data_IF_621192643294
#
_entry.id   IF_621192643294
#
_cell.length_a   1.000
_cell.length_b   1.000
_cell.length_c   1.000
_cell.angle_alpha   90.00
_cell.angle_beta   90.00
_cell.angle_gamma   90.00
#
_symmetry.space_group_name_H-M   'P 1'
#
loop_
_entity.id
_entity.type
_entity.pdbx_description
1 polymer ?
#
# COMPACT_ATOMS: atom_id res chain seq x y z
N UNK A 1 -30.99 -3.17 28.99
CA UNK A 1 -29.58 -3.04 28.97
C UNK A 1 -29.69 -1.77 27.95
N UNK A 2 -30.67 -1.69 26.17
CA UNK A 2 -31.10 -0.93 25.22
C UNK A 2 -31.57 0.09 25.81
N UNK A 3 -32.59 -0.20 26.84
CA UNK A 3 -33.37 0.55 27.12
C UNK A 3 -32.40 2.32 28.33
N UNK A 4 -31.56 1.35 28.63
CA UNK A 4 -30.14 2.45 29.42
C UNK A 4 -29.60 3.41 28.13
N UNK A 5 -29.34 2.76 27.52
CA UNK A 5 -28.40 3.02 26.20
C UNK A 5 -29.44 4.41 25.27
N UNK A 6 -30.85 4.23 25.28
CA UNK A 6 -31.42 4.78 24.90
C UNK A 6 -32.25 6.15 26.24
N UNK A 7 -31.75 6.07 26.88
CA UNK A 7 -32.19 6.37 28.44
C UNK A 7 -30.78 7.32 28.17
N UNK A 8 -29.56 6.97 28.47
CA UNK A 8 -28.40 8.28 28.59
C UNK A 8 -28.19 8.48 27.29
N UNK A 9 -28.30 8.36 25.97
CA UNK A 9 -28.83 9.12 24.76
C UNK A 9 -29.40 10.99 24.35
N UNK A 10 -30.38 10.65 25.70
CA UNK A 10 -31.21 11.77 25.69
C UNK A 10 -30.20 13.29 25.19
N UNK A 11 -29.34 13.30 26.10
CA UNK A 11 -28.32 14.68 26.24
C UNK A 11 -27.31 14.58 25.50
N UNK A 12 -26.48 13.54 25.55
CA UNK A 12 -25.19 13.04 25.33
C UNK A 12 -24.68 13.35 23.60
N UNK A 13 -25.22 12.79 22.77
CA UNK A 13 -25.47 12.47 21.68
C UNK A 13 -25.71 14.15 20.83
N UNK A 14 -26.55 14.85 21.47
CA UNK A 14 -26.66 15.94 20.75
C UNK A 14 -25.99 16.95 20.98
N UNK A 15 -25.29 16.59 22.20
CA UNK A 15 -24.20 17.96 23.01
C UNK A 15 -22.99 17.75 22.21
N UNK A 16 -22.91 16.55 22.10
CA UNK A 16 -21.24 16.26 20.51
C UNK A 16 -21.61 16.61 19.67
N UNK A 17 -22.67 16.32 19.08
CA UNK A 17 -23.28 16.92 18.06
C UNK A 17 -23.19 18.54 17.49
N UNK A 18 -23.80 18.95 18.70
CA UNK A 18 -23.14 20.57 18.90
C UNK A 18 -22.22 20.87 19.28
N UNK A 19 -21.33 20.25 19.77
CA UNK A 19 -19.75 20.73 20.14
C UNK A 19 -18.87 20.50 18.83
N UNK A 20 -18.85 19.37 17.60
CA UNK A 20 -18.47 19.14 16.59
C UNK A 20 -19.10 20.17 15.68
N UNK A 21 -20.03 20.42 15.26
CA UNK A 21 -20.74 21.43 14.58
C UNK A 21 -19.66 23.25 14.98
N UNK A 22 -19.94 23.57 16.20
CA UNK A 22 -19.23 24.56 16.85
C UNK A 22 -17.20 24.07 16.23
N UNK A 23 -16.96 23.51 16.32
CA UNK A 23 -15.38 22.90 16.02
C UNK A 23 -15.44 23.10 14.96
N UNK A 24 -16.36 22.62 14.02
CA UNK A 24 -16.02 22.99 12.64
C UNK A 24 -15.79 23.98 12.11
N UNK A 25 -16.51 24.48 12.68
CA UNK A 25 -17.24 26.67 12.44
C UNK A 25 -15.97 27.31 12.70
N UNK A 26 -15.30 26.92 14.21
CA UNK A 26 -14.41 28.01 14.25
C UNK A 26 -13.29 27.42 13.67
N UNK A 27 -13.12 26.03 13.03
CA UNK A 27 -11.79 25.66 12.35
C UNK A 27 -12.02 26.31 11.27
N UNK A 28 -13.06 26.41 10.71
CA UNK A 28 -13.27 26.72 9.05
C UNK A 28 -13.08 28.55 9.24
N UNK A 29 -13.30 29.57 10.44
CA UNK A 29 -13.22 30.43 10.20
C UNK A 29 -11.62 30.53 10.71
N UNK A 30 -10.96 29.74 11.51
CA UNK A 30 -9.44 30.20 11.39
C UNK A 30 -8.63 29.56 10.10
N UNK A 31 -9.52 28.40 9.60
CA UNK A 31 -8.43 28.38 8.28
C UNK A 31 -8.64 29.38 7.18
N UNK A 32 -10.08 30.06 7.20
CA UNK A 32 -10.74 31.12 5.84
C UNK A 32 -10.34 32.79 6.43
N UNK A 33 -9.87 33.13 7.39
CA UNK A 33 -9.78 33.97 7.42
C UNK A 33 -8.07 34.59 8.06
N UNK A 34 -7.29 35.14 7.20
CA UNK A 34 -6.25 35.44 6.97
C UNK A 34 -5.81 37.23 7.29
N UNK A 35 -6.83 37.69 7.47
CA UNK A 35 -6.83 39.08 8.38
C UNK A 35 -7.00 39.26 9.50
N UNK A 36 -7.17 38.16 10.82
CA UNK A 36 -7.03 38.25 12.32
C UNK A 36 -6.11 39.04 12.36
N UNK A 37 -6.54 39.84 13.47
CA UNK A 37 -5.60 40.45 14.54
C UNK A 37 -5.11 39.44 15.12
N UNK A 38 -3.86 39.68 16.16
CA UNK A 38 -2.91 38.46 16.63
C UNK A 38 -3.88 38.40 18.33
N UNK A 39 -4.85 39.21 18.84
CA UNK A 39 -5.39 39.40 19.51
C UNK A 39 -7.18 38.10 19.72
N UNK A 40 -7.69 38.21 18.28
CA UNK A 40 -8.72 37.67 17.82
C UNK A 40 -7.94 36.36 17.26
N UNK A 41 -6.95 36.12 16.44
CA UNK A 41 -6.33 34.90 16.76
C UNK A 41 -6.37 33.74 17.90
N UNK A 42 -5.70 34.94 18.84
CA UNK A 42 -5.26 33.71 20.00
C UNK A 42 -6.88 33.61 20.60
N UNK A 43 -7.50 34.24 20.71
CA UNK A 43 -9.15 34.43 21.20
C UNK A 43 -9.70 32.92 20.29
N UNK A 44 -9.94 33.05 19.36
CA UNK A 44 -10.06 31.84 18.53
C UNK A 44 -9.43 30.34 18.60
N UNK A 45 -7.90 30.52 18.80
CA UNK A 45 -7.06 29.68 18.85
C UNK A 45 -7.57 28.74 20.62
N UNK A 46 -7.84 30.01 21.62
CA UNK A 46 -8.03 29.48 22.54
C UNK A 46 -9.75 28.44 22.96
N UNK A 47 -10.27 29.12 21.98
CA UNK A 47 -11.87 28.88 21.68
C UNK A 47 -11.98 27.50 21.41
N UNK A 48 -11.03 26.92 19.74
CA UNK A 48 -11.14 25.78 19.78
C UNK A 48 -10.08 24.76 20.23
N UNK A 49 -9.34 25.22 21.10
CA UNK A 49 -8.50 24.46 21.68
C UNK A 49 -9.55 23.89 23.01
N UNK A 50 -10.29 24.43 23.56
CA UNK A 50 -11.35 24.11 24.64
C UNK A 50 -12.56 23.06 23.98
N UNK A 51 -13.15 23.47 22.64
CA UNK A 51 -14.15 22.82 21.84
C UNK A 51 -13.61 21.54 22.06
N UNK A 52 -12.31 21.47 21.27
CA UNK A 52 -11.52 20.20 20.93
C UNK A 52 -11.69 19.12 22.39
N UNK A 53 -11.11 19.28 23.44
CA UNK A 53 -11.04 19.42 24.82
C UNK A 53 -11.99 18.65 24.98
N UNK A 54 -13.08 19.71 25.58
CA UNK A 54 -14.83 19.38 25.34
C UNK A 54 -15.21 18.03 24.30
N UNK A 55 -14.93 18.19 22.58
CA UNK A 55 -15.48 16.97 22.08
C UNK A 55 -14.44 15.67 22.58
N UNK A 56 -13.12 15.55 23.02
CA UNK A 56 -12.50 14.93 23.64
C UNK A 56 -13.07 13.51 25.26
N UNK A 57 -13.59 14.51 25.78
CA UNK A 57 -14.71 14.18 26.48
C UNK A 57 -15.73 13.23 26.76
N UNK A 58 -16.41 14.16 25.58
CA UNK A 58 -18.09 13.67 25.30
C UNK A 58 -17.38 11.96 24.77
N UNK A 59 -16.38 12.13 23.75
CA UNK A 59 -16.25 10.44 22.79
C UNK A 59 -15.55 9.59 24.03
N UNK A 60 -15.19 9.92 24.99
CA UNK A 60 -14.31 9.65 25.92
C UNK A 60 -15.62 8.79 26.64
N UNK A 61 -16.76 9.82 27.21
CA UNK A 61 -17.80 9.21 28.16
C UNK A 61 -18.86 8.49 26.88
N UNK A 62 -19.15 8.37 25.78
CA UNK A 62 -19.66 7.59 24.45
C UNK A 62 -18.90 6.61 24.48
N UNK A 63 -17.42 6.27 24.65
CA UNK A 63 -16.63 5.47 24.20
C UNK A 63 -17.28 4.61 25.69
N UNK A 64 -16.72 4.86 26.51
CA UNK A 64 -17.31 4.10 27.99
C UNK A 64 -18.43 2.87 28.17
N UNK A 65 -19.67 4.19 27.60
CA UNK A 65 -21.29 3.84 27.09
C UNK A 65 -21.26 2.53 26.04
N UNK A 66 -20.31 2.43 24.93
CA UNK A 66 -20.17 1.59 23.92
C UNK A 66 -19.20 0.52 24.20
N UNK A 67 -18.26 0.32 24.67
CA UNK A 67 -17.73 -0.37 25.44
C UNK A 67 -17.58 -2.11 25.80
N UNK A 68 -19.12 -2.09 26.49
CA UNK A 68 -19.68 -3.34 26.84
C UNK A 68 -20.43 -3.71 25.77
N UNK A 69 -20.87 -3.38 24.67
CA UNK A 69 -22.05 -3.76 24.03
C UNK A 69 -22.07 -3.99 22.61
N UNK A 70 -21.04 -3.13 21.61
CA UNK A 70 -21.23 -2.70 20.40
C UNK A 70 -20.13 -3.16 19.33
N UNK A 71 -20.09 -3.46 18.08
CA UNK A 71 -19.51 -3.94 17.40
C UNK A 71 -17.93 -3.62 16.71
N UNK A 72 -16.70 -4.38 16.58
CA UNK A 72 -15.63 -3.65 16.13
C UNK A 72 -15.39 -2.65 15.31
N UNK A 73 -16.16 -2.10 14.11
CA UNK A 73 -16.29 -1.85 13.41
C UNK A 73 -16.29 0.22 13.94
N UNK A 74 -17.14 0.32 15.10
CA UNK A 74 -17.72 1.59 15.63
C UNK A 74 -16.71 2.02 16.65
N UNK A 75 -15.96 0.67 17.43
CA UNK A 75 -14.81 0.73 18.52
C UNK A 75 -13.51 1.48 17.64
N UNK A 76 -13.19 1.46 16.58
CA UNK A 76 -12.41 1.23 15.59
C UNK A 76 -12.73 3.05 15.32
N UNK A 77 -13.72 3.02 14.49
CA UNK A 77 -14.53 4.60 14.44
C UNK A 77 -14.29 5.55 15.67
N UNK A 78 -14.21 5.67 16.69
CA UNK A 78 -14.32 6.20 17.79
C UNK A 78 -12.70 6.04 18.21
N UNK A 79 -11.89 5.49 17.91
CA UNK A 79 -10.25 5.59 17.91
C UNK A 79 -9.91 6.71 17.27
N UNK A 80 -9.96 6.24 16.30
CA UNK A 80 -9.58 7.35 14.84
C UNK A 80 -10.18 9.02 14.81
N UNK A 81 -11.42 8.66 15.47
CA UNK A 81 -12.02 10.16 15.96
C UNK A 81 -11.09 10.85 17.19
N UNK A 82 -10.31 9.87 18.16
CA UNK A 82 -9.88 10.09 19.22
C UNK A 82 -8.28 10.58 18.84
N UNK A 83 -8.09 9.71 17.67
CA UNK A 83 -6.71 10.27 17.35
C UNK A 83 -6.43 11.16 16.72
N UNK A 84 -7.28 11.74 15.75
CA UNK A 84 -7.94 12.89 15.17
C UNK A 84 -7.89 14.14 16.16
N UNK A 85 -8.71 13.61 16.81
CA UNK A 85 -8.41 14.93 18.08
C UNK A 85 -7.42 15.71 18.93
N UNK A 86 -6.94 14.24 19.02
CA UNK A 86 -5.29 14.50 19.60
C UNK A 86 -4.14 15.16 18.80
N UNK A 87 -4.21 14.98 17.51
CA UNK A 87 -3.55 15.63 16.47
C UNK A 87 -3.90 16.75 16.05
N UNK A 88 -5.23 17.46 16.43
CA UNK A 88 -5.31 18.63 16.04
C UNK A 88 -5.15 19.31 17.15
N UNK A 89 -5.20 19.16 18.42
CA UNK A 89 -4.84 19.68 20.00
C UNK A 89 -3.34 19.78 19.00
N UNK A 90 -2.41 18.75 19.10
CA UNK A 90 -1.13 18.68 19.05
C UNK A 90 -0.38 20.21 17.90
N UNK A 91 -1.44 20.11 16.82
CA UNK A 91 -1.57 21.02 15.91
C UNK A 91 -1.48 22.47 16.54
N UNK A 92 -2.72 22.81 16.95
CA UNK A 92 -3.00 23.88 17.45
C UNK A 92 -1.86 24.62 18.72
N UNK A 93 -1.29 23.46 19.47
CA UNK A 93 -0.48 23.77 20.54
C UNK A 93 0.89 24.13 19.97
N UNK A 94 1.27 23.78 18.51
CA UNK A 94 2.20 24.50 18.13
C UNK A 94 2.27 25.27 17.23
N UNK A 95 1.24 26.20 16.92
CA UNK A 95 0.77 27.54 16.24
C UNK A 95 1.35 28.55 16.82
N UNK A 96 2.46 29.08 16.06
CA UNK A 96 3.18 30.09 16.64
C UNK A 96 1.93 31.57 16.91
N UNK A 97 2.33 32.23 18.16
CA UNK A 97 1.65 33.17 18.63
C UNK A 97 1.31 34.31 17.79
N UNK A 98 2.09 34.85 17.16
CA UNK A 98 1.76 36.21 16.24
C UNK A 98 2.12 35.62 14.53
N UNK A 99 0.40 36.55 14.02
CA UNK A 99 0.44 35.97 12.82
C UNK A 99 1.50 36.20 11.46
N UNK A 100 2.83 36.92 11.72
CA UNK A 100 3.51 37.27 10.80
C UNK A 100 4.15 36.03 10.88
N UNK A 101 4.56 34.74 11.74
CA UNK A 101 5.49 33.71 11.76
C UNK A 101 4.28 32.41 10.81
N UNK A 102 3.10 33.01 11.04
CA UNK A 102 2.19 31.66 10.74
C UNK A 102 1.80 32.01 8.94
N UNK A 103 2.45 33.23 8.23
CA UNK A 103 2.31 32.82 6.77
C UNK A 103 3.03 32.38 5.79
N UNK A 104 4.32 32.10 6.88
CA UNK A 104 5.37 30.63 6.43
C UNK A 104 5.04 29.57 6.59
N UNK A 105 4.25 29.06 7.87
CA UNK A 105 3.77 27.86 8.32
C UNK A 105 2.57 27.36 7.81
N UNK A 106 1.40 28.13 7.34
CA UNK A 106 0.23 28.56 6.74
C UNK A 106 0.40 27.39 6.03
N UNK A 107 1.02 27.39 4.72
CA UNK A 107 1.47 26.43 3.71
C UNK A 107 1.42 25.18 4.18
N UNK A 108 2.03 24.66 4.93
CA UNK A 108 2.30 23.51 5.23
C UNK A 108 1.07 23.08 6.50
N UNK A 109 0.50 23.49 7.51
CA UNK A 109 -0.30 23.44 8.29
C UNK A 109 -1.44 23.23 7.33
N UNK A 110 -1.79 23.91 5.99
CA UNK A 110 -3.46 24.03 5.36
C UNK A 110 -3.64 22.66 5.00
N UNK A 111 -2.69 21.64 4.61
CA UNK A 111 -3.22 20.33 4.12
C UNK A 111 -3.33 19.11 4.77
N UNK A 112 -2.89 19.62 6.37
CA UNK A 112 -2.83 18.55 7.88
C UNK A 112 -4.50 19.26 8.12
N UNK A 113 -4.78 20.86 8.31
CA UNK A 113 -5.79 21.46 8.51
C UNK A 113 -7.62 20.73 7.81
N UNK A 114 -6.94 20.40 6.33
CA UNK A 114 -7.92 20.25 5.52
C UNK A 114 -7.87 18.62 5.59
N UNK A 115 -7.19 17.88 5.86
CA UNK A 115 -7.13 16.59 6.20
C UNK A 115 -7.82 16.41 7.72
N UNK A 116 -7.66 17.22 8.45
CA UNK A 116 -8.46 17.20 9.88
C UNK A 116 -10.12 18.14 10.00
N UNK A 117 -10.14 18.62 8.89
CA UNK A 117 -11.65 18.78 8.92
C UNK A 117 -12.17 17.86 7.83
N UNK A 118 -11.95 17.55 7.49
CA UNK A 118 -12.48 16.38 6.07
C UNK A 118 -12.91 15.18 6.76
N UNK A 119 -12.13 14.65 7.61
CA UNK A 119 -11.92 13.48 8.96
C UNK A 119 -13.36 14.13 9.82
N UNK A 120 -13.17 15.19 10.48
CA UNK A 120 -14.29 16.15 11.46
C UNK A 120 -15.56 16.35 10.78
N UNK A 121 -16.04 16.43 9.71
CA UNK A 121 -16.95 16.49 8.85
C UNK A 121 -17.32 14.32 7.83
N UNK A 122 -16.30 13.96 7.96
CA UNK A 122 -16.84 12.63 7.44
C UNK A 122 -17.58 11.89 8.99
N UNK A 123 -16.79 12.47 10.05
CA UNK A 123 -17.41 11.79 11.16
C UNK A 123 -18.70 12.36 12.13
N UNK A 124 -19.29 13.83 11.45
CA UNK A 124 -20.45 14.13 11.67
C UNK A 124 -21.15 13.45 10.88
N UNK A 125 -21.08 13.38 9.82
CA UNK A 125 -21.81 12.05 8.83
C UNK A 125 -21.70 10.87 9.35
N UNK A 126 -20.94 10.48 9.39
CA UNK A 126 -21.04 9.07 10.52
C UNK A 126 -21.99 9.18 11.88
N UNK A 127 -22.09 10.30 12.31
CA UNK A 127 -21.93 10.48 13.41
C UNK A 127 -24.22 10.55 13.11
N UNK A 128 -24.51 11.19 12.01
CA UNK A 128 -25.62 11.56 11.60
C UNK A 128 -26.53 10.45 11.17
N UNK A 129 -25.91 9.69 10.45
CA UNK A 129 -26.02 8.40 10.29
C UNK A 129 -26.48 7.34 11.19
N UNK A 130 -25.54 6.87 12.44
CA UNK A 130 -25.80 6.46 13.21
C UNK A 130 -26.89 6.90 14.09
N UNK A 131 -27.19 8.36 14.05
CA UNK A 131 -28.54 8.84 14.70
C UNK A 131 -29.49 8.34 13.79
N UNK A 132 -29.77 8.56 12.36
CA UNK A 132 -30.40 8.33 11.66
C UNK A 132 -30.76 6.68 11.83
N UNK A 133 -30.02 5.87 12.57
CA UNK A 133 -29.67 4.21 12.08
C UNK A 133 -30.49 4.07 13.91
N UNK A 134 -30.21 4.99 14.91
CA UNK A 134 -30.37 4.41 16.11
C UNK A 134 -31.82 5.06 15.95
N UNK A 135 -32.41 6.51 15.69
CA UNK A 135 -33.49 6.52 15.56
C UNK A 135 -34.88 5.39 14.87
N UNK A 136 -34.19 5.03 13.59
CA UNK A 136 -35.04 4.03 13.01
C UNK A 136 -34.98 2.91 13.87
N UNK A 137 -34.13 2.26 14.76
CA UNK A 137 -34.22 0.88 15.56
C UNK A 137 -34.92 1.58 16.63
N UNK A 138 -34.80 2.39 17.07
CA UNK A 138 -36.18 3.02 17.99
C UNK A 138 -37.58 2.79 17.89
N UNK A 139 -37.89 3.28 16.37
CA UNK A 139 -39.35 3.32 15.97
C UNK A 139 -39.74 2.31 15.49
N UNK A 140 -38.68 1.22 15.27
CA UNK A 140 -38.85 -0.07 14.65
C UNK A 140 -38.62 -1.27 16.39
N UNK A 141 -38.58 -0.74 17.13
CA UNK A 141 -38.27 -1.42 18.62
C UNK A 141 -40.10 -0.95 19.19
N UNK A 142 -40.12 0.33 18.75
CA UNK A 142 -41.52 0.73 19.54
C UNK A 142 -42.78 0.07 18.56
N UNK A 143 -42.62 -0.50 16.96
CA UNK A 143 -43.48 -1.12 16.69
C UNK A 143 -43.23 -2.56 16.91
N UNK A 144 -42.15 -3.24 17.54
CA UNK A 144 -42.23 -4.36 17.74
C UNK A 144 -42.71 -4.84 18.74
N UNK A 145 -42.41 -3.76 19.90
CA UNK A 145 -42.85 -3.80 21.30
C UNK A 145 -44.86 -3.52 21.89
N UNK A 146 -44.86 -2.90 20.28
CA UNK A 146 -46.58 -2.72 20.23
C UNK A 146 -47.09 -3.79 19.78
N UNK A 147 -46.45 -4.24 18.95
CA UNK A 147 -47.12 -6.03 18.08
C UNK A 147 -47.72 -7.02 19.14
N UNK A 148 -49.05 -7.39 19.40
CA UNK A 148 -49.11 -8.54 20.00
C UNK A 148 -48.35 -9.88 19.54
N UNK A 149 -47.60 -9.68 18.02
CA UNK A 149 -46.75 -10.81 17.92
C UNK A 149 -45.61 -10.91 18.85
N UNK A 150 -44.98 -9.62 19.22
CA UNK A 150 -43.62 -9.78 19.69
C UNK A 150 -43.80 -9.99 21.43
N UNK A 151 -45.28 -9.94 22.17
CA UNK A 151 -45.59 -10.42 23.08
C UNK A 151 -45.76 -12.23 23.07
N UNK A 152 -46.21 -12.55 22.32
CA UNK A 152 -46.07 -14.22 21.88
C UNK A 152 -44.85 -14.89 21.54
N UNK A 153 -43.73 -13.99 21.23
CA UNK A 153 -42.54 -14.07 20.96
C UNK A 153 -41.72 -14.38 21.65
N UNK A 154 -41.71 -13.06 22.36
CA UNK A 154 -41.45 -13.00 23.86
C UNK A 154 -41.27 -14.26 24.98
N UNK A 155 -42.97 -14.77 25.07
CA UNK A 155 -43.12 -15.80 25.54
C UNK A 155 -42.40 -17.67 25.15
N UNK A 156 -42.36 -17.44 23.70
CA UNK A 156 -42.30 -18.75 23.08
C UNK A 156 -40.36 -18.67 23.75
N UNK A 157 -39.85 -17.12 23.70
CA UNK A 157 -38.41 -17.50 24.05
C UNK A 157 -38.31 -17.36 25.64
N UNK A 158 -38.97 -17.15 26.70
CA UNK A 158 -38.96 -17.69 28.11
C UNK A 158 -38.80 -19.11 28.20
N UNK A 159 -39.53 -19.75 27.47
CA UNK A 159 -39.34 -21.10 27.54
C UNK A 159 -37.88 -21.92 26.72
N UNK A 160 -37.32 -20.98 26.04
CA UNK A 160 -36.04 -21.81 25.65
C UNK A 160 -35.02 -20.78 25.20
N UNK A 161 -34.28 -19.95 26.42
CA UNK A 161 -33.37 -19.10 26.28
C UNK A 161 -32.42 -18.72 25.66
N UNK A 162 -31.97 -20.59 25.65
CA UNK A 162 -30.51 -20.85 24.53
C UNK A 162 -30.56 -20.10 22.61
N UNK A 163 -31.71 -20.22 22.52
CA UNK A 163 -31.76 -19.71 21.21
C UNK A 163 -31.56 -18.62 20.69
N UNK A 164 -31.87 -17.77 22.15
CA UNK A 164 -31.11 -16.26 22.30
C UNK A 164 -29.63 -16.13 21.80
N UNK A 165 -29.24 -17.38 22.67
CA UNK A 165 -27.90 -16.51 23.43
C UNK A 165 -26.88 -16.88 22.22
N UNK A 166 -27.59 -18.16 21.05
CA UNK A 166 -27.02 -19.13 20.08
C UNK A 166 -27.19 -17.78 18.72
N UNK A 167 -28.47 -16.84 18.47
CA UNK A 167 -28.87 -15.96 17.82
C UNK A 167 -28.57 -14.71 18.01
N UNK A 168 -27.75 -14.24 19.25
CA UNK A 168 -27.40 -12.99 19.13
C UNK A 168 -25.56 -12.78 19.85
N UNK A 169 -25.29 -14.36 19.93
CA UNK A 169 -23.84 -14.46 19.93
C UNK A 169 -23.50 -14.60 18.33
N UNK A 170 -24.19 -15.34 17.43
CA UNK A 170 -23.84 -15.47 15.58
C UNK A 170 -24.70 -14.71 14.85
N UNK A 171 -25.03 -13.43 14.98
CA UNK A 171 -26.42 -13.16 14.10
C UNK A 171 -25.98 -13.06 12.69
N UNK A 172 -24.49 -12.94 12.29
CA UNK A 172 -24.34 -13.22 10.56
C UNK A 172 -22.91 -13.82 10.83
N UNK A 173 -23.79 -15.58 10.03
CA UNK A 173 -22.22 -16.14 9.41
C UNK A 173 -22.12 -15.46 8.60
N UNK A 174 -20.49 -15.21 8.43
CA UNK A 174 -20.14 -14.55 7.16
C UNK A 174 -19.42 -16.27 6.78
N UNK A 175 -20.01 -16.73 5.61
CA UNK A 175 -19.26 -17.89 4.63
C UNK A 175 -18.73 -16.98 3.55
N UNK A 176 -17.45 -16.93 4.24
CA UNK A 176 -16.12 -16.48 2.95
C UNK A 176 -15.94 -17.77 1.95
N UNK A 177 -16.26 -17.86 0.51
CA UNK A 177 -16.29 -18.80 0.12
C UNK A 177 -14.53 -18.27 -0.64
N UNK A 178 -13.32 -18.41 -0.66
CA UNK A 178 -12.46 -18.31 -1.06
C UNK A 178 -11.73 -18.95 -2.48
N UNK A 179 -12.38 -18.17 -3.79
CA UNK A 179 -12.12 -18.71 -5.20
C UNK A 179 -10.88 -18.94 -5.06
N UNK A 180 -9.65 -18.35 -5.10
CA UNK A 180 -8.13 -18.97 -4.38
C UNK A 180 -7.68 -18.68 -3.35
N UNK A 181 -7.91 -19.40 -2.66
CA UNK A 181 -7.53 -19.42 -1.16
C UNK A 181 -6.10 -19.46 -1.16
N UNK A 182 -5.50 -18.95 0.00
CA UNK A 182 -3.95 -18.80 0.48
C UNK A 182 -3.73 -18.96 1.93
N UNK A 183 -3.01 -20.21 2.34
CA UNK A 183 -3.22 -20.42 3.50
C UNK A 183 -2.80 -19.81 4.23
N UNK A 184 -1.85 -18.57 4.24
CA UNK A 184 -1.17 -18.17 5.21
C UNK A 184 -0.56 -16.96 4.25
N UNK A 185 -0.01 -15.54 4.27
CA UNK A 185 0.63 -13.93 4.61
C UNK A 185 2.41 -14.43 3.68
N UNK A 186 2.72 -15.77 4.06
CA UNK A 186 4.12 -15.89 3.45
C UNK A 186 4.06 -16.32 2.29
N UNK A 187 3.36 -17.64 2.33
CA UNK A 187 2.52 -17.86 0.76
C UNK A 187 2.40 -16.55 -0.34
N UNK A 188 1.18 -15.71 -0.15
CA UNK A 188 1.26 -14.97 -0.41
C UNK A 188 1.83 -13.67 -1.29
N UNK A 189 3.13 -13.53 -0.34
CA UNK A 189 4.14 -12.76 -0.24
C UNK A 189 5.17 -12.89 -1.29
N UNK A 190 5.01 -14.66 -0.89
CA UNK A 190 6.57 -15.46 -1.65
C UNK A 190 6.75 -15.00 -2.93
N UNK A 191 5.94 -14.59 -4.37
CA UNK A 191 6.06 -14.17 -5.46
C UNK A 191 6.97 -13.08 -5.59
N UNK A 192 6.26 -12.47 -4.61
CA UNK A 192 7.07 -10.84 -4.70
C UNK A 192 8.32 -10.71 -4.13
N UNK A 193 9.04 -11.75 -3.02
CA UNK A 193 10.62 -11.83 -2.34
C UNK A 193 11.22 -12.55 -4.01
N UNK A 194 10.74 -13.69 -3.97
CA UNK A 194 11.54 -14.09 -5.17
C UNK A 194 11.73 -13.49 -6.40
N UNK A 195 10.63 -12.60 -6.87
CA UNK A 195 10.97 -11.92 -7.67
C UNK A 195 12.02 -10.80 -7.94
N UNK A 196 12.06 -10.40 -6.28
CA UNK A 196 13.25 -9.09 -5.87
C UNK A 196 14.49 -10.09 -5.79
N UNK A 197 14.59 -11.32 -5.15
CA UNK A 197 15.42 -12.10 -4.85
C UNK A 197 16.60 -11.99 -6.72
N UNK A 198 15.49 -12.35 -7.81
CA UNK A 198 16.25 -12.97 -8.92
C UNK A 198 16.65 -11.46 -9.16
N UNK A 199 15.83 -10.46 -9.06
CA UNK A 199 16.58 -8.61 -9.96
C UNK A 199 17.75 -8.87 -9.10
N UNK A 200 17.36 -8.75 -7.70
CA UNK A 200 18.53 -8.69 -7.03
C UNK A 200 20.23 -10.16 -7.22
N UNK A 201 19.67 -10.81 -7.50
CA UNK A 201 21.08 -11.78 -7.82
C UNK A 201 21.30 -11.04 -9.68
N UNK A 202 20.85 -10.89 -10.12
CA UNK A 202 21.15 -10.36 -11.60
C UNK A 202 21.86 -9.30 -11.25
N UNK A 203 21.44 -8.13 -10.33
CA UNK A 203 22.59 -7.01 -10.24
C UNK A 203 24.17 -7.69 -9.52
N UNK A 204 23.83 -8.43 -8.90
CA UNK A 204 24.72 -8.55 -7.96
C UNK A 204 25.92 -9.01 -9.57
N UNK A 205 25.53 -10.09 -9.97
CA UNK A 205 26.30 -10.76 -11.32
C UNK A 205 26.26 -10.21 -12.38
N UNK A 206 26.60 -8.66 -12.55
CA UNK A 206 27.03 -8.06 -13.19
C UNK A 206 27.87 -6.92 -12.07
N UNK A 207 27.50 -6.57 -11.00
CA UNK A 207 28.67 -5.92 -10.10
C UNK A 207 30.09 -7.19 -9.91
N UNK A 208 29.86 -8.28 -10.20
CA UNK A 208 31.23 -9.61 -10.01
C UNK A 208 31.73 -9.89 -11.21
N UNK A 209 30.96 -9.90 -12.34
CA UNK A 209 31.32 -10.68 -13.63
C UNK A 209 31.74 -9.16 -14.30
N UNK A 210 32.88 -9.23 -15.01
CA UNK A 210 33.20 -8.21 -16.07
C UNK A 210 32.07 -8.60 -16.92
N UNK A 211 31.41 -7.78 -17.62
CA UNK A 211 30.67 -7.26 -18.47
C UNK A 211 31.24 -7.24 -20.13
N UNK A 212 32.28 -6.93 -20.06
CA UNK A 212 33.09 -6.40 -21.54
C UNK A 212 33.64 -7.64 -21.78
N UNK A 213 33.89 -8.00 -22.74
CA UNK A 213 34.85 -9.24 -23.13
C UNK A 213 36.31 -7.99 -23.76
N UNK A 214 36.90 -8.71 -22.94
CA UNK A 214 38.74 -8.16 -23.16
C UNK A 214 39.28 -8.28 -24.63
N UNK A 215 39.73 -7.81 -25.32
CA UNK A 215 40.20 -8.16 -26.84
C UNK A 215 41.23 -8.61 -26.65
N UNK A 216 41.79 -9.61 -27.19
CA UNK A 216 42.31 -10.57 -26.97
C UNK A 216 43.14 -11.21 -29.36
N UNK A 217 43.39 -11.69 -29.39
CA UNK A 217 44.45 -12.15 -30.89
C UNK A 217 43.48 -12.92 -31.22
N UNK A 218 42.89 -13.89 -30.38
CA UNK A 218 41.88 -15.01 -30.78
C UNK A 218 40.61 -14.93 -30.83
N UNK A 219 40.59 -13.32 -30.73
CA UNK A 219 38.80 -13.19 -30.69
C UNK A 219 38.86 -12.05 -32.21
N UNK A 220 40.12 -12.13 -32.98
CA UNK A 220 39.84 -11.45 -34.15
C UNK A 220 39.01 -12.43 -35.16
N UNK A 221 38.15 -10.74 -36.07
CA UNK A 221 37.37 -11.48 -37.03
C UNK A 221 35.85 -11.88 -35.88
N UNK A 222 35.56 -11.79 -34.81
CA UNK A 222 34.53 -12.52 -34.43
C UNK A 222 33.34 -10.89 -34.34
N UNK A 223 32.29 -11.25 -34.86
CA UNK A 223 31.17 -10.26 -34.77
C UNK A 223 30.54 -9.88 -33.55
N UNK A 224 30.53 -8.51 -33.44
CA UNK A 224 29.99 -7.95 -32.09
C UNK A 224 29.12 -8.66 -31.43
N UNK A 225 27.79 -8.86 -31.79
CA UNK A 225 26.96 -9.92 -31.52
C UNK A 225 27.18 -11.15 -31.25
N UNK A 226 27.89 -12.33 -31.60
CA UNK A 226 28.71 -13.03 -31.39
C UNK A 226 29.35 -12.75 -29.77
N UNK A 227 30.05 -11.61 -29.50
CA UNK A 227 30.85 -11.67 -28.05
C UNK A 227 29.74 -11.43 -27.66
N UNK A 228 28.31 -10.48 -27.54
CA UNK A 228 27.34 -10.04 -27.00
C UNK A 228 27.23 -11.50 -26.49
N UNK A 229 26.27 -12.53 -27.13
CA UNK A 229 25.63 -13.66 -26.86
C UNK A 229 26.44 -14.39 -26.03
N UNK A 230 28.02 -14.48 -26.43
CA UNK A 230 28.62 -15.63 -25.73
C UNK A 230 29.19 -14.80 -24.52
N UNK A 231 29.29 -13.91 -24.01
CA UNK A 231 29.76 -13.78 -23.03
C UNK A 231 28.32 -13.51 -22.32
N UNK A 232 26.91 -12.94 -23.02
CA UNK A 232 25.73 -13.21 -21.53
C UNK A 232 25.90 -14.91 -21.47
N UNK A 233 25.88 -15.80 -22.14
CA UNK A 233 26.29 -17.24 -21.81
C UNK A 233 26.37 -17.43 -20.35
N UNK A 234 27.25 -16.96 -19.82
CA UNK A 234 28.18 -16.93 -18.55
C UNK A 234 26.54 -16.14 -17.41
N UNK A 235 26.62 -15.01 -17.37
CA UNK A 235 25.31 -14.56 -17.06
C UNK A 235 23.90 -15.41 -16.94
N UNK A 236 23.65 -15.90 -17.79
CA UNK A 236 22.60 -17.14 -17.94
C UNK A 236 22.83 -18.55 -17.19
N UNK A 237 23.44 -18.98 -17.08
CA UNK A 237 23.84 -20.02 -16.47
C UNK A 237 23.83 -20.18 -14.91
N UNK A 238 25.19 -18.78 -14.70
CA UNK A 238 24.98 -18.43 -13.80
C UNK A 238 23.48 -18.12 -12.61
N UNK A 239 22.64 -17.29 -13.46
CA UNK A 239 21.36 -16.41 -13.15
C UNK A 239 20.41 -17.94 -12.71
N UNK A 240 20.37 -18.82 -13.98
CA UNK A 240 19.61 -20.01 -13.65
C UNK A 240 20.16 -21.00 -12.54
N UNK A 241 21.45 -21.28 -12.34
CA UNK A 241 21.71 -21.92 -10.90
C UNK A 241 21.05 -21.01 -10.12
N UNK A 242 20.96 -19.41 -9.80
CA UNK A 242 20.61 -18.89 -8.59
C UNK A 242 19.07 -18.99 -8.69
N UNK A 243 18.19 -19.48 -9.87
CA UNK A 243 16.96 -19.52 -9.73
C UNK A 243 16.73 -20.45 -9.44
N UNK A 244 17.21 -21.90 -9.83
CA UNK A 244 16.97 -23.27 -9.26
C UNK A 244 17.22 -23.13 -7.37
N UNK A 245 18.37 -22.64 -6.95
CA UNK A 245 18.25 -22.79 -5.72
C UNK A 245 17.11 -21.83 -4.49
N UNK A 246 16.58 -20.99 -5.69
CA UNK A 246 15.68 -20.05 -5.24
C UNK A 246 14.23 -20.68 -4.77
N UNK A 247 14.08 -21.49 -6.04
CA UNK A 247 13.24 -21.92 -6.51
C UNK A 247 12.61 -22.86 -5.58
N UNK A 248 13.59 -24.00 -5.22
CA UNK A 248 13.86 -24.91 -4.30
C UNK A 248 13.49 -24.53 -2.66
N UNK A 249 14.58 -23.86 -2.59
CA UNK A 249 14.42 -22.95 -1.15
C UNK A 249 12.52 -22.61 -0.80
N UNK A 250 11.86 -21.67 -1.91
CA UNK A 250 10.78 -21.08 -1.53
C UNK A 250 9.40 -22.86 -1.25
N UNK A 251 10.28 -23.91 -2.37
CA UNK A 251 9.21 -25.02 -2.41
C UNK A 251 9.75 -26.01 -1.65
N UNK A 252 10.44 -25.99 -1.23
CA UNK A 252 10.91 -27.14 -0.01
C UNK A 252 11.28 -26.55 1.29
N UNK A 253 12.35 -25.55 1.19
CA UNK A 253 12.63 -25.21 2.57
C UNK A 253 11.65 -24.18 3.16
N UNK A 254 11.24 -23.13 2.59
CA UNK A 254 10.60 -22.81 2.91
C UNK A 254 8.92 -22.75 3.17
N UNK A 255 8.45 -23.80 2.13
CA UNK A 255 7.16 -24.58 2.04
C UNK A 255 6.06 -23.72 1.79
N UNK A 256 6.47 -22.87 1.00
CA UNK A 256 5.17 -21.92 0.23
C UNK A 256 4.13 -23.01 -0.35
N UNK A 257 2.94 -22.23 -0.07
CA UNK A 257 1.93 -22.95 -0.64
C UNK A 257 1.95 -22.60 -2.31
N UNK A 258 1.96 -24.17 -3.40
CA UNK A 258 1.84 -23.59 -5.02
C UNK A 258 1.01 -24.74 -5.19
N UNK A 259 0.31 -24.76 -5.84
CA UNK A 259 -0.47 -25.32 -6.91
C UNK A 259 -0.04 -26.19 -7.95
N UNK A 260 0.90 -25.33 -8.76
CA UNK A 260 1.24 -25.11 -9.86
C UNK A 260 2.97 -25.26 -9.73
N UNK A 261 3.75 -26.20 -9.10
CA UNK A 261 4.97 -25.72 -8.34
C UNK A 261 6.01 -26.19 -10.11
N UNK A 262 5.68 -27.15 -11.20
CA UNK A 262 6.40 -26.81 -12.47
C UNK A 262 6.37 -25.43 -13.47
N UNK A 263 4.93 -24.83 -12.91
CA UNK A 263 4.46 -23.87 -13.96
C UNK A 263 5.55 -22.95 -13.43
N UNK A 264 5.35 -22.53 -11.45
CA UNK A 264 6.14 -21.73 -10.79
C UNK A 264 7.92 -21.95 -11.29
N UNK A 265 8.65 -22.86 -11.47
CA UNK A 265 9.97 -22.75 -11.65
C UNK A 265 10.06 -22.53 -13.33
N UNK A 266 9.00 -22.65 -13.98
CA UNK A 266 9.55 -22.05 -15.46
C UNK A 266 9.23 -20.52 -15.58
N UNK A 267 8.38 -20.05 -14.44
CA UNK A 267 8.05 -18.69 -14.57
C UNK A 267 9.00 -18.19 -13.95
N UNK A 268 9.67 -18.51 -12.76
CA UNK A 268 10.90 -18.06 -12.13
C UNK A 268 12.24 -18.44 -13.34
N UNK A 269 12.51 -19.36 -13.76
CA UNK A 269 13.42 -19.30 -15.47
C UNK A 269 13.38 -18.57 -16.20
N UNK A 270 12.35 -18.17 -16.71
CA UNK A 270 12.06 -17.04 -17.85
C UNK A 270 12.07 -15.70 -16.63
N UNK A 271 11.84 -15.16 -15.77
CA UNK A 271 11.76 -13.88 -15.17
C UNK A 271 13.45 -13.78 -14.78
N UNK A 272 14.49 -14.64 -14.81
CA UNK A 272 15.65 -14.79 -14.09
C UNK A 272 16.36 -14.45 -15.68
N UNK A 273 15.88 -15.08 -17.11
CA UNK A 273 16.34 -15.41 -18.08
C UNK A 273 16.24 -13.44 -18.33
N UNK A 274 14.94 -13.10 -18.00
CA UNK A 274 14.68 -12.03 -18.54
C UNK A 274 15.63 -10.67 -17.70
N UNK A 275 15.50 -10.75 -16.51
CA UNK A 275 16.28 -9.92 -15.98
C UNK A 275 17.52 -10.30 -16.12
N UNK A 276 18.51 -11.31 -16.36
CA UNK A 276 19.80 -11.44 -16.10
C UNK A 276 19.86 -10.50 -17.36
N UNK A 277 19.69 -10.96 -18.81
CA UNK A 277 19.49 -10.30 -19.71
C UNK A 277 19.25 -8.45 -19.77
N UNK A 278 18.26 -8.27 -18.97
CA UNK A 278 18.15 -6.83 -19.08
C UNK A 278 18.80 -5.76 -18.78
N UNK A 279 19.41 -6.29 -17.17
CA UNK A 279 20.26 -5.85 -16.25
C UNK A 279 21.51 -6.23 -17.28
N UNK A 280 22.01 -6.90 -18.05
CA UNK A 280 23.31 -7.14 -18.71
C UNK A 280 23.12 -6.46 -19.82
N UNK A 281 22.39 -6.45 -20.81
CA UNK A 281 22.29 -5.04 -21.99
C UNK A 281 22.92 -3.71 -21.63
N UNK A 282 21.67 -3.32 -20.21
CA UNK A 282 21.87 -2.06 -19.68
C UNK A 282 23.14 -1.42 -19.28
N UNK A 283 24.15 -3.14 -18.66
CA UNK A 283 25.44 -2.46 -18.27
C UNK A 283 26.22 -2.71 -19.54
N UNK A 284 25.73 -3.31 -20.44
CA UNK A 284 27.17 -3.75 -21.60
C UNK A 284 26.75 -2.22 -22.65
N UNK A 285 25.81 -1.74 -22.68
CA UNK A 285 25.68 -0.43 -23.16
C UNK A 285 26.09 0.74 -22.79
N UNK A 286 25.44 0.98 -21.42
CA UNK A 286 25.92 2.01 -20.54
C UNK A 286 26.87 1.83 -19.32
N UNK A 287 27.49 0.74 -19.33
CA UNK A 287 28.43 0.52 -18.37
C UNK A 287 27.88 0.90 -17.00
N UNK A 288 28.61 1.55 -15.65
CA UNK A 288 28.42 1.63 -14.53
C UNK A 288 26.96 2.63 -14.45
N UNK A 289 26.69 3.57 -15.55
CA UNK A 289 25.69 4.27 -15.37
C UNK A 289 24.26 3.15 -15.78
N UNK A 290 24.60 1.76 -16.37
CA UNK A 290 23.75 1.10 -16.84
C UNK A 290 22.87 -0.13 -15.12
N UNK A 291 24.23 0.11 -14.58
CA UNK A 291 24.24 -0.52 -13.15
C UNK A 291 22.88 0.21 -12.60
N UNK A 292 23.78 1.34 -12.63
CA UNK A 292 22.91 2.50 -11.43
C UNK A 292 21.54 2.74 -12.06
N UNK A 293 21.09 2.39 -13.56
CA UNK A 293 19.89 2.89 -13.88
C UNK A 293 19.17 1.71 -13.62
N UNK A 294 19.64 0.07 -13.67
CA UNK A 294 19.02 -0.81 -12.81
C UNK A 294 18.89 -0.86 -11.54
N UNK A 295 19.03 -0.37 -10.82
CA UNK A 295 19.18 -0.02 -9.73
C UNK A 295 18.20 0.94 -9.12
N UNK A 296 17.79 1.82 -9.82
CA UNK A 296 17.03 3.02 -9.70
C UNK A 296 15.83 1.94 -10.14
N UNK A 297 15.70 1.48 -11.57
CA UNK A 297 14.76 1.04 -12.23
C UNK A 297 14.08 -0.21 -11.39
N UNK A 298 14.67 -0.70 -10.14
CA UNK A 298 14.60 -1.51 -9.29
C UNK A 298 13.44 -1.04 -8.05
N UNK A 299 14.21 -0.35 -7.25
CA UNK A 299 13.35 0.54 -6.27
C UNK A 299 12.10 1.56 -6.58
N UNK A 300 11.58 1.62 -8.22
CA UNK A 300 10.52 2.50 -8.73
C UNK A 300 9.68 0.72 -8.58
N UNK A 301 10.27 0.01 -9.37
CA UNK A 301 9.25 -1.37 -9.32
C UNK A 301 8.87 -2.19 -8.09
N UNK A 302 9.47 -1.85 -6.57
CA UNK A 302 9.39 -2.47 -5.48
C UNK A 302 8.64 -1.90 -5.02
N UNK A 303 8.44 -0.64 -5.34
CA UNK A 303 7.77 0.59 -5.02
C UNK A 303 6.00 0.46 -5.42
N UNK A 304 5.92 0.10 -6.65
CA UNK A 304 5.30 0.51 -7.88
C UNK A 304 4.42 -0.86 -7.90
N UNK A 305 5.09 -2.06 -7.67
CA UNK A 305 4.36 -3.66 -8.42
C UNK A 305 3.59 -3.89 -7.74
N UNK A 306 2.41 -3.21 -6.58
CA UNK A 306 2.13 -3.89 -6.33
C UNK A 306 1.98 -4.91 -5.26
N UNK A 307 3.51 -5.48 -4.74
CA UNK A 307 3.82 -6.57 -4.14
C UNK A 307 3.12 -6.93 -2.69
N UNK A 308 3.46 -5.85 -1.75
CA UNK A 308 2.60 -5.51 -0.94
C UNK A 308 1.64 -5.23 -0.01
N UNK A 309 0.98 -4.36 -0.86
CA UNK A 309 0.17 -3.49 -0.73
C UNK A 309 -0.84 -3.45 -2.78
N UNK A 310 -2.14 -4.12 -2.53
CA UNK A 310 -2.96 -3.36 -4.05
C UNK A 310 -2.65 -2.48 -5.05
N UNK A 311 -2.48 -2.69 -5.95
CA UNK A 311 -1.99 -1.49 -7.24
C UNK A 311 -2.75 -0.14 -6.89
N UNK A 312 -4.36 -0.58 -6.63
CA UNK A 312 -5.25 0.02 -7.34
C UNK A 312 -5.04 1.03 -5.55
N UNK A 313 -4.59 0.83 -4.82
CA UNK A 313 -4.35 1.85 -3.52
C UNK A 313 -2.92 2.69 -3.59
N UNK A 314 -1.92 2.95 -4.71
CA UNK A 314 -1.14 3.34 -4.75
C UNK A 314 -1.33 5.18 -5.98
N UNK A 315 -0.78 5.46 -5.80
CA UNK A 315 -0.44 7.08 -6.27
C UNK A 315 -0.87 6.77 -8.13
N UNK A 316 -1.42 7.01 -8.53
CA UNK A 316 -1.97 7.15 -10.20
C UNK A 316 -0.46 7.04 -10.85
N UNK A 317 0.71 7.73 -10.55
CA UNK A 317 1.94 7.47 -11.39
C UNK A 317 2.57 6.15 -11.20
N UNK A 318 2.39 5.42 -9.81
CA UNK A 318 2.81 4.16 -9.83
C UNK A 318 1.93 2.83 -10.70
N UNK A 319 0.35 3.43 -10.74
CA UNK A 319 -0.17 3.07 -11.65
C UNK A 319 -0.33 2.38 -12.85
N UNK A 320 0.06 3.41 -13.38
CA UNK A 320 0.80 3.76 -14.64
C UNK A 320 2.08 3.02 -14.63
N UNK A 321 3.20 3.47 -14.22
CA UNK A 321 3.91 2.84 -14.46
C UNK A 321 4.28 1.36 -14.03
N UNK A 322 3.29 0.69 -13.14
CA UNK A 322 3.11 -1.06 -13.43
C UNK A 322 3.11 -1.79 -14.40
N UNK A 323 2.78 -0.68 -15.58
CA UNK A 323 2.06 -1.86 -16.88
C UNK A 323 2.97 -1.93 -17.40
N UNK A 324 4.12 -0.59 -17.37
CA UNK A 324 5.66 -1.11 -18.12
C UNK A 324 6.78 -1.72 -17.60
N UNK A 325 6.40 -2.05 -16.23
CA UNK A 325 7.68 -2.92 -14.82
C UNK A 325 7.70 -4.03 -15.68
N UNK A 326 8.49 -5.13 -16.03
CA UNK A 326 8.82 -6.38 -16.09
C UNK A 326 8.33 -7.42 -14.46
N UNK A 327 8.71 -6.97 -13.63
CA UNK A 327 8.46 -7.29 -12.59
C UNK A 327 7.11 -7.32 -12.24
N UNK A 328 6.21 -6.79 -12.04
CA UNK A 328 4.72 -7.02 -12.32
C UNK A 328 3.93 -8.09 -13.03
N UNK A 329 4.62 -8.18 -14.19
CA UNK A 329 4.44 -9.68 -14.98
C UNK A 329 4.94 -10.66 -14.25
N UNK A 330 6.39 -10.45 -13.82
CA UNK A 330 6.64 -11.75 -13.53
C UNK A 330 5.94 -12.30 -11.75
N UNK A 331 5.94 -11.28 -10.97
CA UNK A 331 4.84 -11.22 -10.08
C UNK A 331 3.50 -12.32 -10.25
N UNK A 332 3.16 -11.74 -11.36
CA UNK A 332 1.79 -12.03 -11.20
C UNK A 332 1.98 -13.78 -12.28
N UNK A 333 2.71 -13.80 -12.60
CA UNK A 333 2.87 -15.34 -13.30
C UNK A 333 3.05 -16.34 -12.09
N UNK A 334 3.88 -15.63 -11.11
CA UNK A 334 4.18 -16.69 -9.88
C UNK A 334 2.96 -16.85 -8.78
N UNK A 335 2.14 -15.69 -8.99
CA UNK A 335 1.31 -15.71 -7.81
C UNK A 335 0.05 -16.22 -8.73
N UNK A 336 -0.15 -16.83 -9.90
CA UNK A 336 -1.02 -17.47 -10.94
C UNK A 336 -0.69 -18.71 -10.57
N UNK A 337 0.67 -19.39 -10.16
CA UNK A 337 0.89 -20.99 -9.65
C UNK A 337 0.59 -20.80 -7.96
N UNK A 338 0.70 -19.89 -7.06
CA UNK A 338 0.32 -20.08 -6.11
C UNK A 338 -0.97 -20.31 -5.72
N UNK A 339 -1.44 -19.34 -6.03
CA UNK A 339 -2.95 -19.55 -5.43
C UNK A 339 -3.85 -20.32 -6.99
N UNK A 340 -3.33 -20.50 -7.85
CA UNK A 340 -4.16 -20.87 -8.96
C UNK A 340 -4.66 -20.48 -10.38
N UNK A 341 -4.53 -20.69 -11.26
CA UNK A 341 -4.39 -19.99 -12.65
C UNK A 341 -5.94 -20.03 -12.81
N UNK A 342 -5.85 -18.09 -13.31
CA UNK A 342 -7.14 -17.80 -13.92
C UNK A 342 -6.95 -17.47 -15.50
N UNK A 343 -7.89 -18.25 -16.29
CA UNK A 343 -7.99 -17.92 -17.45
C UNK A 343 -6.71 -18.06 -17.98
N UNK A 344 -6.31 -17.12 -18.59
CA UNK A 344 -4.61 -17.43 -19.57
C UNK A 344 -3.83 -15.90 -19.17
N UNK A 345 -3.89 -15.73 -17.77
CA UNK A 345 -3.44 -14.35 -16.88
C UNK A 345 -1.78 -15.01 -17.19
N UNK A 346 -1.45 -16.31 -16.76
CA UNK A 346 0.20 -16.53 -16.75
C UNK A 346 0.24 -16.92 -18.04
N UNK A 347 -0.19 -16.75 -19.59
CA UNK A 347 0.41 -16.97 -20.35
C UNK A 347 0.27 -15.80 -20.78
N UNK A 348 -0.04 -14.79 -20.91
CA UNK A 348 0.24 -13.52 -21.05
C UNK A 348 1.31 -12.80 -20.49
N UNK A 349 1.09 -13.26 -19.29
CA UNK A 349 2.29 -12.03 -18.48
C UNK A 349 3.94 -12.93 -19.41
N UNK A 350 3.94 -14.32 -19.20
CA UNK A 350 4.87 -14.84 -19.82
C UNK A 350 5.08 -14.42 -21.66
N UNK A 351 4.31 -14.00 -22.55
CA UNK A 351 4.26 -13.66 -23.35
C UNK A 351 4.72 -12.17 -23.36
N UNK A 352 4.35 -11.57 -22.75
CA UNK A 352 4.57 -9.71 -22.62
C UNK A 352 6.21 -9.81 -21.74
N UNK A 353 6.96 -10.87 -21.08
CA UNK A 353 7.96 -10.93 -20.64
C UNK A 353 8.51 -10.99 -22.10
N UNK A 354 8.78 -11.84 -22.86
CA UNK A 354 9.48 -12.27 -24.10
C UNK A 354 9.62 -10.70 -25.06
N UNK A 355 8.53 -9.72 -24.71
CA UNK A 355 8.97 -8.55 -25.42
C UNK A 355 10.18 -7.58 -24.81
N UNK A 356 10.15 -7.74 -23.26
CA UNK A 356 11.51 -7.36 -22.66
C UNK A 356 12.80 -7.75 -23.49
N UNK A 357 13.29 -9.34 -23.77
CA UNK A 357 13.67 -10.01 -23.92
C UNK A 357 14.20 -9.08 -25.10
N UNK A 358 13.19 -8.88 -26.11
CA UNK A 358 13.44 -7.95 -27.64
C UNK A 358 13.99 -6.51 -27.66
N UNK A 359 12.81 -5.88 -26.16
CA UNK A 359 13.77 -4.80 -26.22
C UNK A 359 15.33 -4.74 -25.19
N UNK A 360 15.42 -5.67 -24.59
CA UNK A 360 17.12 -5.59 -23.87
C UNK A 360 18.44 -6.47 -25.26
N UNK A 361 17.45 -7.16 -25.78
CA UNK A 361 18.25 -7.07 -27.46
C UNK A 361 19.15 -6.19 -28.13
N UNK A 362 17.61 -5.49 -28.23
CA UNK A 362 17.34 -3.81 -28.97
C UNK A 362 18.65 -3.01 -28.08
N UNK A 363 18.62 -2.97 -26.82
CA UNK A 363 19.18 -1.98 -25.90
C UNK A 363 20.70 -2.72 -26.05
N UNK A 364 21.12 -3.71 -26.03
CA UNK A 364 22.26 -4.37 -25.91
C UNK A 364 23.29 -4.03 -26.96
N UNK A 365 22.82 -4.52 -28.38
CA UNK A 365 23.13 -4.46 -29.50
C UNK A 365 23.39 -3.13 -30.33
N UNK A 366 22.24 -2.53 -30.41
CA UNK A 366 21.80 -1.20 -31.37
C UNK A 366 22.40 0.04 -30.75
N UNK A 367 22.17 -0.03 -29.39
CA UNK A 367 22.87 0.98 -28.41
C UNK A 367 24.13 0.76 -27.79
N UNK A 368 24.67 -0.26 -27.66
CA UNK A 368 25.90 -0.40 -27.17
C UNK A 368 27.27 0.03 -27.68
N UNK A 369 26.71 0.68 -29.15
CA UNK A 369 27.80 1.60 -30.01
C UNK A 369 27.80 2.55 -30.11
N UNK A 370 26.54 3.50 -30.14
CA UNK A 370 26.82 4.77 -29.71
C UNK A 370 27.07 5.18 -28.70
N UNK A 371 26.87 4.28 -27.76
CA UNK A 371 26.95 4.98 -26.23
C UNK A 371 28.78 5.04 -25.75
N UNK A 372 29.26 3.89 -26.01
CA UNK A 372 30.29 3.45 -26.36
C UNK A 372 31.73 4.51 -26.62
N UNK A 373 31.45 5.58 -27.20
CA UNK A 373 31.73 7.25 -27.81
C UNK A 373 31.56 7.79 -26.39
N UNK A 374 30.66 7.64 -26.02
CA UNK A 374 29.66 8.97 -25.07
C UNK A 374 30.58 8.13 -23.59
N UNK A 375 30.84 6.58 -23.14
CA UNK A 375 31.22 6.22 -22.20
C UNK A 375 32.78 6.74 -22.47
N UNK A 376 33.38 6.24 -22.93
CA UNK A 376 34.87 6.45 -23.26
C UNK A 376 35.21 8.18 -22.91
N UNK A 377 34.28 8.95 -23.40
CA UNK A 377 34.63 10.48 -22.98
C UNK A 377 34.12 10.83 -21.55
N UNK A 378 33.42 9.91 -21.20
CA UNK A 378 33.15 10.03 -19.62
C UNK A 378 33.83 9.45 -18.53
N UNK A 379 34.48 7.90 -18.61
CA UNK A 379 35.37 7.82 -18.22
C UNK A 379 36.98 8.42 -18.43
N UNK A 380 37.24 8.95 -19.89
CA UNK A 380 38.46 10.24 -19.28
C UNK A 380 38.45 11.75 -18.66
N UNK A 381 36.95 12.08 -18.67
CA UNK A 381 36.57 13.08 -18.07
C UNK A 381 36.69 12.75 -16.28
N UNK A 382 35.94 11.37 -16.01
CA UNK A 382 36.54 11.01 -14.39
C UNK A 382 37.71 11.09 -14.14
N UNK A 383 38.75 10.31 -15.05
CA UNK A 383 39.97 10.06 -14.64
C UNK A 383 40.93 11.16 -14.43
N UNK A 384 40.29 12.41 -15.45
CA UNK A 384 41.02 13.83 -15.46
C UNK A 384 40.50 14.73 -13.65
N UNK A 385 39.02 14.20 -13.24
CA UNK A 385 38.34 14.95 -11.96
C UNK A 385 39.64 14.17 -10.95
N UNK A 386 39.87 13.25 -11.29
CA UNK A 386 40.77 12.73 -9.44
C UNK A 386 39.62 12.23 -8.82
N UNK A 387 38.48 12.19 -8.96
CA UNK A 387 37.46 12.33 -8.27
C UNK A 387 37.07 10.68 -7.80
N UNK A 388 37.52 9.62 -8.07
CA UNK A 388 37.55 8.10 -8.43
C UNK A 388 39.12 7.46 -8.68
N UNK A 389 39.42 7.41 -7.61
CA UNK A 389 40.38 6.47 -6.73
C UNK A 389 40.24 5.11 -7.51
#
# INVERSE_FOLDING_TARGET
TINRLIEAQSPIVPDAKLQFENLNEDLAKLVSDTSLSDEEFASLKKAVSSDIKKCTNDIASVKDLINNELSPELKSSLENIQSSLAQAQTVLANVPGNFNDISKSLTQYQDILKDGTSDIAGTIKCLKDLKESIDKIKADIQTITSNSSYQDFINAIKDNPQVIVNFISSPVQMNTVAVYEISNYGSAMAPFYTVLALWVGALILVALIHVKVKDNEELEGVKPYQKFFGRYLNFFVIGQVQTIITVMGDLFYVGIQCKHRIAFALAAIMTSFVFTFLIYSLTVAFGNIGEAIAVIIMVIQVAGAGGTFPVEVLPSVYQYLYKFMPFSYCMNALRECVAGMYQHTYGKCLATLLIYVAISAVIGLLLAKPCAKLLDKLEHSKEKSGLFI
#
